data_IF_782362277086
#
_entry.id   IF_782362277086
#
_cell.length_a   1.000
_cell.length_b   1.000
_cell.length_c   1.000
_cell.angle_alpha   90.00
_cell.angle_beta   90.00
_cell.angle_gamma   90.00
#
_symmetry.space_group_name_H-M   'P 1'
#
loop_
_entity.id
_entity.type
_entity.pdbx_description
1 polymer ?
#
# COMPACT_ATOMS: atom_id res chain seq x y z
N UNK A 1 -30.00 29.16 -11.81
CA UNK A 1 -29.83 27.41 -12.00
C UNK A 1 -28.57 27.16 -12.29
N UNK A 2 -28.20 28.19 -13.60
CA UNK A 2 -26.64 27.27 -13.97
C UNK A 2 -25.62 27.47 -12.65
N UNK A 3 -25.67 28.23 -11.99
CA UNK A 3 -24.53 28.36 -10.97
C UNK A 3 -24.40 26.96 -9.91
N UNK A 4 -25.28 26.70 -9.81
CA UNK A 4 -25.76 25.09 -9.16
C UNK A 4 -25.61 24.16 -10.00
N UNK A 5 -25.30 24.42 -10.84
CA UNK A 5 -25.54 23.11 -11.81
C UNK A 5 -23.93 23.25 -12.25
N UNK A 6 -22.95 24.08 -12.03
CA UNK A 6 -21.90 24.09 -12.04
C UNK A 6 -20.89 23.61 -10.91
N UNK A 7 -21.44 23.88 -9.80
CA UNK A 7 -21.04 23.19 -8.92
C UNK A 7 -21.39 21.84 -8.62
N UNK A 8 -22.32 21.55 -8.63
CA UNK A 8 -22.50 20.27 -8.82
C UNK A 8 -21.82 19.32 -9.86
N UNK A 9 -21.49 19.87 -10.91
CA UNK A 9 -20.95 19.17 -12.20
C UNK A 9 -19.58 18.91 -11.53
N UNK A 10 -18.53 19.88 -11.14
CA UNK A 10 -17.51 20.51 -10.48
C UNK A 10 -16.95 19.34 -9.22
N UNK A 11 -18.38 19.01 -8.24
CA UNK A 11 -18.38 18.11 -7.66
C UNK A 11 -18.09 16.47 -7.71
N UNK A 12 -19.05 16.80 -8.36
CA UNK A 12 -19.19 14.78 -9.39
C UNK A 12 -17.73 14.45 -10.01
N UNK A 13 -17.08 15.76 -10.74
CA UNK A 13 -16.01 15.22 -11.26
C UNK A 13 -14.97 15.05 -10.60
N UNK A 14 -15.02 15.61 -9.41
CA UNK A 14 -13.46 15.45 -8.62
C UNK A 14 -14.14 14.12 -7.27
N UNK A 15 -15.15 13.37 -7.79
CA UNK A 15 -15.84 11.93 -7.11
C UNK A 15 -15.32 11.20 -8.16
N UNK A 16 -15.02 11.56 -9.18
CA UNK A 16 -14.28 10.61 -10.86
C UNK A 16 -12.70 10.65 -10.35
N UNK A 17 -11.98 11.44 -9.37
CA UNK A 17 -10.64 11.04 -9.25
C UNK A 17 -10.28 9.98 -8.06
N UNK A 18 -10.95 9.58 -7.39
CA UNK A 18 -10.63 8.62 -6.39
C UNK A 18 -11.18 7.34 -6.16
N UNK A 19 -11.87 6.57 -7.46
CA UNK A 19 -12.94 5.32 -7.43
C UNK A 19 -11.62 4.55 -6.95
N UNK A 20 -11.47 4.02 -5.87
CA UNK A 20 -10.38 2.45 -5.26
C UNK A 20 -9.02 2.38 -5.90
N UNK A 21 -8.31 2.99 -5.53
CA UNK A 21 -7.13 2.74 -5.72
C UNK A 21 -6.39 1.63 -5.42
N UNK A 22 -7.07 0.53 -5.31
CA UNK A 22 -6.21 -1.32 -4.78
C UNK A 22 -5.21 -1.06 -5.64
N UNK A 23 -4.02 -2.25 -5.50
CA UNK A 23 -2.77 -2.10 -5.63
C UNK A 23 -3.30 -3.14 -7.73
N UNK A 24 -2.55 -2.14 -8.49
CA UNK A 24 -2.39 -2.28 -9.73
C UNK A 24 -1.42 -3.83 -9.89
N UNK A 25 -1.53 -4.28 -11.05
CA UNK A 25 -1.80 -5.69 -11.62
C UNK A 25 -0.21 -6.14 -11.00
N UNK A 26 0.90 -5.29 -11.14
CA UNK A 26 2.22 -5.37 -11.12
C UNK A 26 2.31 -5.58 -9.60
N UNK A 27 2.01 -4.85 -8.51
CA UNK A 27 1.83 -4.32 -7.62
C UNK A 27 0.83 -5.86 -6.41
N UNK A 28 -0.12 -6.33 -7.41
CA UNK A 28 -0.74 -7.60 -6.78
C UNK A 28 0.51 -8.55 -6.65
N UNK A 29 1.22 -9.06 -7.48
CA UNK A 29 2.14 -9.87 -7.93
C UNK A 29 3.15 -10.20 -6.83
N UNK A 30 3.73 -8.51 -6.73
CA UNK A 30 4.86 -8.02 -5.54
C UNK A 30 4.09 -8.45 -4.38
N UNK A 31 3.13 -8.13 -3.98
CA UNK A 31 2.25 -8.22 -2.74
C UNK A 31 1.93 -10.28 -2.29
N UNK A 32 2.13 -11.11 -3.53
CA UNK A 32 2.03 -12.54 -3.30
C UNK A 32 2.97 -12.45 -2.83
N UNK A 33 4.25 -12.07 -3.82
CA UNK A 33 5.84 -12.37 -3.90
C UNK A 33 6.15 -12.31 -2.06
N UNK A 34 5.46 -11.10 -1.77
CA UNK A 34 6.38 -10.65 -0.24
C UNK A 34 5.24 -11.69 0.97
N UNK A 35 4.19 -12.59 0.61
CA UNK A 35 3.14 -13.13 1.14
C UNK A 35 4.03 -14.54 1.06
N UNK A 36 4.26 -15.22 -0.56
CA UNK A 36 5.10 -16.42 -0.22
C UNK A 36 6.61 -16.58 0.36
N UNK A 37 7.06 -15.72 0.18
CA UNK A 37 8.54 -15.16 0.83
C UNK A 37 8.44 -14.72 2.55
N UNK A 38 7.30 -14.86 3.55
CA UNK A 38 6.84 -14.35 4.72
C UNK A 38 7.31 -13.23 5.15
N UNK A 39 7.43 -12.29 3.80
CA UNK A 39 8.45 -10.79 4.15
C UNK A 39 7.22 -9.68 4.44
N UNK A 40 6.03 -10.44 4.35
CA UNK A 40 4.69 -9.40 4.57
C UNK A 40 4.44 -9.12 5.69
N UNK A 41 4.47 -7.72 5.65
CA UNK A 41 3.64 -6.96 7.51
C UNK A 41 2.61 -6.46 6.95
N UNK A 42 1.87 -7.62 7.93
CA UNK A 42 0.36 -7.14 7.66
C UNK A 42 -0.20 -6.17 8.95
N UNK A 43 -0.32 -5.07 8.77
CA UNK A 43 -0.62 -3.38 9.93
C UNK A 43 -2.19 -3.87 9.74
N UNK A 44 -2.90 -4.39 9.10
CA UNK A 44 -4.32 -3.99 8.37
C UNK A 44 -4.36 -5.61 7.95
N UNK A 45 -5.79 -6.48 8.79
CA UNK A 45 -6.16 -7.26 8.04
C UNK A 45 -7.35 -6.74 7.49
N UNK A 46 -7.00 -7.24 5.78
CA UNK A 46 -8.02 -6.88 4.65
C UNK A 46 -9.45 -7.62 4.65
N UNK A 47 -9.69 -8.53 5.82
CA UNK A 47 -10.60 -9.09 5.93
C UNK A 47 -11.57 -8.30 7.11
N UNK A 48 -10.88 -7.84 7.50
CA UNK A 48 -11.40 -6.49 8.67
C UNK A 48 -11.82 -5.67 8.20
N UNK A 49 -11.10 -4.88 6.98
CA UNK A 49 -11.70 -4.10 5.82
C UNK A 49 -12.59 -4.22 5.52
N UNK A 50 -12.99 -5.44 4.82
CA UNK A 50 -13.76 -5.90 4.05
C UNK A 50 -15.40 -6.07 4.75
N UNK A 51 -15.13 -6.48 6.17
CA UNK A 51 -16.55 -6.86 7.09
C UNK A 51 -16.39 -5.75 7.36
N UNK A 52 -15.85 -4.06 7.98
CA UNK A 52 -16.04 -3.03 8.31
C UNK A 52 -16.73 -2.20 6.93
N UNK A 53 -16.58 -2.22 6.29
CA UNK A 53 -17.32 -1.83 4.91
C UNK A 53 -19.13 -2.13 4.70
N UNK A 54 -19.44 -3.27 5.47
CA UNK A 54 -20.92 -3.65 5.41
C UNK A 54 -21.36 -2.34 6.00
N UNK A 55 -20.87 -1.20 7.32
CA UNK A 55 -20.77 -0.07 7.79
C UNK A 55 -20.74 0.71 6.55
N UNK A 56 -21.83 1.93 7.58
CA UNK A 56 -21.90 3.13 6.25
C UNK A 56 -20.09 3.99 6.22
N UNK A 57 -19.23 3.33 5.06
CA UNK A 57 -17.80 4.17 5.06
C UNK A 57 -16.96 3.19 5.66
N UNK A 58 -17.35 2.37 6.74
CA UNK A 58 -16.48 1.74 7.93
C UNK A 58 -15.12 1.09 6.93
N UNK A 59 -15.67 0.47 5.44
CA UNK A 59 -14.10 0.01 4.65
C UNK A 59 -13.49 0.56 4.48
N UNK A 60 -13.67 2.25 4.05
CA UNK A 60 -12.60 3.63 3.37
C UNK A 60 -12.59 3.93 4.95
N UNK A 61 -12.83 4.09 6.20
CA UNK A 61 -12.13 4.56 7.17
C UNK A 61 -11.45 3.94 8.01
N UNK A 62 -11.39 2.45 7.64
CA UNK A 62 -10.32 1.46 8.14
C UNK A 62 -9.25 1.60 7.11
N UNK A 63 -9.22 1.69 5.64
CA UNK A 63 -8.05 2.00 4.87
C UNK A 63 -7.36 3.51 5.08
N UNK A 64 -8.06 4.00 5.77
CA UNK A 64 -7.38 5.70 5.76
C UNK A 64 -7.97 6.48 4.97
N UNK A 65 -8.48 5.93 4.09
CA UNK A 65 -9.31 7.13 2.94
C UNK A 65 -11.01 7.88 3.50
N UNK A 66 -10.38 8.81 4.53
CA UNK A 66 -11.79 9.64 4.83
C UNK A 66 -12.62 10.18 3.70
N UNK A 67 -12.27 10.77 2.83
CA UNK A 67 -12.95 11.15 1.65
C UNK A 67 -14.01 10.31 1.74
N UNK A 68 -13.03 8.85 0.82
CA UNK A 68 -14.13 7.92 0.64
C UNK A 68 -15.21 7.52 1.61
N UNK A 69 -14.89 7.42 2.42
CA UNK A 69 -15.80 6.94 3.95
C UNK A 69 -16.87 8.33 4.24
N UNK A 70 -16.68 9.34 3.86
CA UNK A 70 -17.78 10.32 4.27
C UNK A 70 -18.67 10.31 2.36
N UNK A 71 -18.65 9.90 1.69
CA UNK A 71 -18.95 9.76 0.68
C UNK A 71 -19.71 8.11 0.78
N UNK A 72 -19.21 7.34 1.34
CA UNK A 72 -19.91 5.85 1.28
C UNK A 72 -21.11 6.18 2.68
N UNK A 73 -20.64 6.68 3.76
CA UNK A 73 -21.61 7.37 4.56
C UNK A 73 -22.71 7.91 4.02
N UNK A 74 -22.83 8.82 3.28
CA UNK A 74 -24.00 9.76 2.21
C UNK A 74 -24.79 8.75 1.76
N UNK A 75 -23.68 8.00 0.76
CA UNK A 75 -24.47 6.79 0.03
C UNK A 75 -25.11 5.32 0.40
N UNK A 76 -25.15 5.37 1.96
CA UNK A 76 -25.16 4.36 2.34
C UNK A 76 -26.88 3.92 2.40
N UNK A 77 -27.49 3.16 2.34
CA UNK A 77 -27.03 1.36 2.29
C UNK A 77 -26.55 1.29 0.80
N UNK A 78 -26.66 2.02 -0.31
CA UNK A 78 -26.35 1.46 -2.15
C UNK A 78 -24.91 1.00 -1.56
N UNK A 79 -23.94 2.10 -0.74
CA UNK A 79 -22.37 2.05 -0.68
C UNK A 79 -22.02 0.42 -0.20
N UNK A 80 -22.68 -0.78 0.28
CA UNK A 80 -22.57 -1.67 0.43
C UNK A 80 -22.15 -2.76 -0.21
N UNK A 81 -22.21 -2.18 -1.40
CA UNK A 81 -21.81 -3.27 -2.90
C UNK A 81 -20.53 -2.67 -3.45
N UNK A 82 -19.90 -1.49 -2.28
CA UNK A 82 -18.26 -1.20 -3.32
C UNK A 82 -17.31 -0.98 -2.00
N UNK A 83 -18.23 -0.66 -0.59
CA UNK A 83 -17.35 -0.08 0.67
C UNK A 83 -16.66 -1.61 0.94
N UNK A 84 -17.26 -2.73 1.07
CA UNK A 84 -16.63 -3.70 1.57
C UNK A 84 -15.16 -3.73 0.72
N UNK A 85 -15.16 -4.20 -1.00
CA UNK A 85 -14.13 -4.00 -1.62
C UNK A 85 -13.19 -3.08 -1.53
N UNK A 86 -13.57 -1.99 -1.49
CA UNK A 86 -12.48 -0.82 -1.48
C UNK A 86 -11.72 -0.96 0.06
N UNK A 87 -12.80 -1.50 1.89
CA UNK A 87 -11.80 -1.17 2.44
C UNK A 87 -10.93 -3.01 2.40
N UNK A 88 -11.23 -3.96 1.56
CA UNK A 88 -10.31 -4.73 1.61
C UNK A 88 -8.76 -4.50 0.76
N UNK A 89 -9.16 -3.89 -0.41
CA UNK A 89 -8.31 -3.26 -1.26
C UNK A 89 -7.24 -2.27 -0.86
N UNK A 90 -8.06 -1.62 -0.41
CA UNK A 90 -6.84 0.00 0.71
C UNK A 90 -6.34 -0.71 1.87
N UNK A 91 -6.60 -1.73 2.48
CA UNK A 91 -6.24 -2.56 3.68
C UNK A 91 -4.56 -3.31 2.94
N UNK A 92 -4.62 -3.83 1.54
CA UNK A 92 -3.91 -4.85 1.03
C UNK A 92 -2.67 -3.64 0.75
N UNK A 93 -2.87 -2.19 0.07
CA UNK A 93 -2.14 -1.09 -0.22
C UNK A 93 -1.62 -1.03 1.01
N UNK A 94 -1.83 -0.18 2.02
CA UNK A 94 -1.65 -0.30 3.31
C UNK A 94 -0.46 -1.32 3.60
N UNK A 95 -0.90 -2.16 3.66
CA UNK A 95 0.42 -3.52 3.99
C UNK A 95 1.38 -3.52 2.96
N UNK A 96 1.10 -3.63 1.49
CA UNK A 96 2.10 -3.72 0.58
C UNK A 96 3.16 -2.19 0.88
N UNK A 97 2.98 -0.99 0.84
CA UNK A 97 3.62 0.16 1.23
C UNK A 97 4.68 0.00 2.33
N UNK A 98 4.30 -0.22 3.16
CA UNK A 98 4.73 -0.77 4.62
C UNK A 98 5.56 -1.49 4.49
N UNK A 99 5.34 -2.81 3.86
CA UNK A 99 6.32 -4.05 3.79
C UNK A 99 7.20 -3.58 2.76
N UNK A 100 7.08 -2.75 1.44
CA UNK A 100 8.23 -2.64 0.69
C UNK A 100 9.08 -0.74 1.69
N UNK A 101 8.23 -0.01 2.27
CA UNK A 101 9.17 0.36 3.57
C UNK A 101 10.10 -0.24 4.45
N UNK A 102 9.57 -1.44 4.69
CA UNK A 102 10.50 -1.98 5.69
C UNK A 102 11.69 -2.50 5.01
N UNK A 103 11.66 -3.26 3.88
CA UNK A 103 12.36 -4.07 3.27
C UNK A 103 13.13 -2.99 2.54
N UNK A 104 13.33 -1.63 2.11
CA UNK A 104 14.07 -0.87 1.24
C UNK A 104 14.99 -0.74 2.94
N UNK A 105 14.10 -0.17 4.18
CA UNK A 105 14.91 0.13 5.10
C UNK A 105 15.82 -0.76 5.70
N UNK A 106 15.68 -2.02 5.58
CA UNK A 106 16.14 -3.56 6.32
C UNK A 106 17.49 -3.32 5.21
N UNK A 107 17.31 -3.26 4.26
CA UNK A 107 18.38 -3.52 2.67
C UNK A 107 19.13 -2.47 3.07
N UNK A 108 19.00 -1.19 3.10
CA UNK A 108 19.85 0.24 3.80
C UNK A 108 20.41 0.27 4.69
N UNK A 109 20.05 -0.68 5.50
CA UNK A 109 20.80 -0.89 6.92
C UNK A 109 21.78 -2.17 6.81
N UNK A 110 21.64 -2.85 5.81
CA UNK A 110 22.47 -3.88 5.40
C UNK A 110 23.69 -3.20 4.70
N UNK A 111 23.49 -2.63 3.66
CA UNK A 111 24.21 -2.17 2.92
C UNK A 111 24.90 -0.52 3.44
N UNK A 112 24.51 -0.08 4.77
CA UNK A 112 25.30 0.47 5.01
C UNK A 112 26.53 0.19 6.15
N UNK A 113 25.83 -1.02 7.04
CA UNK A 113 27.10 -1.46 7.46
C UNK A 113 27.99 -2.67 6.72
N UNK A 114 27.43 -2.56 5.13
CA UNK A 114 28.67 -3.06 5.02
C UNK A 114 29.42 -1.92 3.83
N UNK A 115 28.96 -0.84 4.18
CA UNK A 115 29.81 0.59 3.59
C UNK A 115 31.02 0.59 4.76
N UNK A 116 30.40 0.63 6.24
CA UNK A 116 31.84 0.44 7.30
C UNK A 116 32.37 -0.04 7.52
N UNK A 117 31.81 -1.84 6.80
CA UNK A 117 33.01 -2.87 6.82
C UNK A 117 34.13 -2.13 5.90
N UNK A 118 33.81 -1.98 4.69
CA UNK A 118 34.72 -1.28 3.77
C UNK A 118 35.47 -0.13 3.96
N UNK A 119 35.21 1.17 4.68
CA UNK A 119 35.49 2.20 5.62
C UNK A 119 36.66 1.94 6.64
N UNK A 120 36.72 0.66 6.81
CA UNK A 120 36.82 0.15 8.29
C UNK A 120 38.48 -0.71 7.61
N UNK A 121 38.68 -1.02 6.72
CA UNK A 121 39.14 -2.05 5.33
C UNK A 121 39.48 -3.03 6.17
N UNK A 122 38.24 -3.58 6.99
CA UNK A 122 37.73 -5.66 7.28
C UNK A 122 37.56 -6.20 5.53
N UNK A 123 37.06 -5.41 4.81
CA UNK A 123 37.15 -6.03 3.60
C UNK A 123 37.55 -5.49 2.20
N UNK A 124 37.79 -6.14 0.90
CA UNK A 124 38.31 -6.00 -0.01
C UNK A 124 37.31 -5.20 -0.92
N UNK A 125 37.29 -4.33 -2.21
CA UNK A 125 36.58 -3.60 -3.13
C UNK A 125 35.80 -5.31 -3.88
N UNK A 126 36.77 -5.79 -4.01
CA UNK A 126 36.00 -7.43 -4.81
C UNK A 126 34.70 -7.96 -3.76
N UNK A 127 35.10 -8.10 -2.40
CA UNK A 127 33.99 -8.34 -1.52
C UNK A 127 32.82 -7.95 -1.60
N UNK A 128 33.26 -6.19 -1.40
CA UNK A 128 31.74 -5.58 -1.30
C UNK A 128 31.19 -5.71 -2.64
N UNK A 129 31.78 -5.68 -3.48
CA UNK A 129 30.86 -5.86 -4.56
C UNK A 129 29.98 -6.73 -4.91
N UNK A 130 30.89 -8.29 -4.74
CA UNK A 130 30.05 -9.67 -4.39
C UNK A 130 29.01 -9.19 -3.25
N UNK A 131 29.18 -8.75 -2.12
CA UNK A 131 28.35 -9.12 -0.90
C UNK A 131 27.32 -8.01 -1.29
N UNK A 132 27.35 -6.77 -1.64
CA UNK A 132 26.03 -6.03 -2.25
C UNK A 132 25.27 -6.52 -2.93
N UNK A 133 26.21 -6.86 -3.96
CA UNK A 133 24.65 -8.30 -5.18
C UNK A 133 24.28 -9.11 -3.91
N UNK A 134 24.51 -9.99 -3.52
CA UNK A 134 24.03 -10.65 -2.62
C UNK A 134 22.74 -10.00 -1.72
N UNK A 135 22.82 -8.95 -1.25
CA UNK A 135 22.45 -8.27 -0.44
C UNK A 135 20.88 -7.17 -1.24
N UNK A 136 21.14 -7.44 -2.58
CA UNK A 136 20.22 -6.38 -3.74
C UNK A 136 19.54 -7.73 -4.52
N UNK A 137 19.80 -8.99 -4.11
CA UNK A 137 19.05 -10.31 -4.21
C UNK A 137 18.17 -10.56 -3.99
N UNK A 138 19.02 -10.70 -2.49
CA UNK A 138 18.08 -11.07 -1.35
C UNK A 138 16.61 -10.05 -1.17
N UNK A 139 16.89 -9.24 -1.50
CA UNK A 139 15.47 -7.95 -1.10
C UNK A 139 15.06 -7.90 -2.73
N UNK A 140 15.28 -8.20 -3.45
CA UNK A 140 14.51 -8.36 -5.04
C UNK A 140 13.47 -9.69 -4.98
N UNK A 141 12.12 -9.34 -4.86
CA UNK A 141 10.77 -10.04 -4.57
C UNK A 141 9.78 -9.38 -5.74
N UNK A 142 10.48 -8.66 -6.58
CA UNK A 142 9.92 -8.41 -8.42
C UNK A 142 9.79 -9.90 -9.35
#
# INVERSE_FOLDING_TARGET
>A
MKMKSLLLATLVASLSTGCASGLNSMQKREYQAFKQNNVLVEEKKPTTGAVLGILPGGGSFYAREPGLGIVNLLMWPVSVLWDPISGYEGAMEINYDITKQKLQRDKDQEVSKLDEKLAMGQIDNTEYVLAKRQIEQKYSFE
#
